data_IF_338708575621
#
_entry.id   IF_338708575621
#
_cell.length_a   1.000
_cell.length_b   1.000
_cell.length_c   1.000
_cell.angle_alpha   90.00
_cell.angle_beta   90.00
_cell.angle_gamma   90.00
#
_symmetry.space_group_name_H-M   'P 1'
#
loop_
_entity.id
_entity.type
_entity.pdbx_description
1 polymer ?
#
# COMPACT_ATOMS: atom_id res chain seq x y z
N UNK A 1 12.62 31.01 27.83
CA UNK A 1 12.44 28.93 28.08
C UNK A 1 11.26 28.74 26.49
N UNK A 2 11.80 28.05 25.68
CA UNK A 2 11.31 27.68 24.48
C UNK A 2 9.91 27.86 23.83
N UNK A 3 10.12 27.98 22.98
CA UNK A 3 10.79 27.18 21.55
C UNK A 3 10.26 27.55 20.37
N UNK A 4 10.91 28.09 19.04
CA UNK A 4 10.96 28.78 17.93
C UNK A 4 10.23 27.10 17.34
N UNK A 5 9.42 26.65 16.92
CA UNK A 5 8.71 25.68 15.78
C UNK A 5 9.29 26.50 14.83
N UNK A 6 10.42 25.21 14.76
CA UNK A 6 11.02 25.36 13.15
C UNK A 6 10.37 23.88 12.05
N UNK A 7 9.60 24.66 11.45
CA UNK A 7 8.42 24.58 10.64
C UNK A 7 9.10 23.48 9.57
N UNK A 8 9.45 22.20 10.31
CA UNK A 8 10.56 21.35 9.19
C UNK A 8 9.65 21.59 8.08
N UNK A 9 9.45 22.28 6.92
CA UNK A 9 8.97 21.91 6.05
C UNK A 9 9.57 20.94 4.86
N UNK A 10 8.75 19.74 4.52
CA UNK A 10 9.53 18.81 4.00
C UNK A 10 10.46 19.36 2.42
N UNK A 11 11.51 18.48 2.74
CA UNK A 11 12.30 19.63 0.82
C UNK A 11 11.52 18.86 -0.11
N UNK A 12 11.26 20.03 -0.56
CA UNK A 12 10.14 20.49 -2.22
C UNK A 12 11.25 19.58 -3.12
N UNK A 13 10.89 18.21 -3.90
CA UNK A 13 11.97 17.47 -5.04
C UNK A 13 11.26 17.91 -6.23
N UNK A 14 11.65 18.61 -7.21
CA UNK A 14 11.36 19.18 -8.58
C UNK A 14 12.22 17.85 -9.37
N UNK A 15 11.21 16.84 -10.05
CA UNK A 15 12.25 15.70 -10.49
C UNK A 15 12.32 16.58 -11.91
N UNK A 16 13.15 16.80 -12.70
CA UNK A 16 13.27 16.74 -14.45
C UNK A 16 12.59 15.19 -15.30
N UNK A 17 11.86 15.29 -15.89
CA UNK A 17 11.24 14.34 -16.64
C UNK A 17 12.14 13.75 -17.89
N UNK A 18 13.23 14.08 -17.80
CA UNK A 18 14.53 13.78 -19.05
C UNK A 18 15.23 12.79 -18.53
N UNK A 19 14.73 11.82 -18.17
CA UNK A 19 15.90 10.50 -17.79
C UNK A 19 16.52 10.25 -19.35
N UNK A 20 17.24 9.29 -19.83
CA UNK A 20 17.79 8.62 -20.66
C UNK A 20 17.26 7.25 -21.14
N UNK A 21 17.01 6.82 -21.95
CA UNK A 21 16.72 5.23 -22.24
C UNK A 21 17.42 4.18 -21.13
N UNK A 22 18.92 4.79 -21.31
CA UNK A 22 19.57 3.85 -20.51
C UNK A 22 19.36 4.10 -18.76
N UNK A 23 19.10 5.23 -18.29
CA UNK A 23 19.22 5.29 -16.85
C UNK A 23 17.52 4.52 -16.61
N UNK A 24 16.58 4.69 -17.54
CA UNK A 24 15.53 3.66 -17.09
C UNK A 24 15.69 2.49 -17.28
N UNK A 25 16.48 1.96 -18.25
CA UNK A 25 16.85 0.53 -18.22
C UNK A 25 17.60 0.29 -16.91
N UNK A 26 18.47 0.89 -16.51
CA UNK A 26 19.34 0.91 -15.01
C UNK A 26 18.40 0.63 -13.86
N UNK A 27 17.51 1.57 -13.73
CA UNK A 27 15.85 1.76 -12.92
C UNK A 27 15.60 0.21 -13.09
N UNK A 28 14.43 0.13 -14.08
CA UNK A 28 14.43 -1.67 -14.40
C UNK A 28 15.40 -2.81 -13.94
N UNK A 29 16.25 -2.68 -14.23
CA UNK A 29 17.20 -3.57 -13.73
C UNK A 29 17.61 -3.73 -12.19
N UNK A 30 17.51 -2.56 -11.83
CA UNK A 30 17.93 -2.64 -10.18
C UNK A 30 16.61 -3.13 -9.66
N UNK A 31 15.31 -2.81 -10.22
CA UNK A 31 14.17 -3.45 -9.67
C UNK A 31 13.55 -4.39 -9.67
N UNK A 32 13.69 -5.37 -10.75
CA UNK A 32 14.19 -6.55 -11.41
C UNK A 32 15.28 -7.17 -10.30
N UNK A 33 16.36 -7.07 -9.73
CA UNK A 33 17.27 -7.66 -9.22
C UNK A 33 16.80 -7.78 -7.58
N UNK A 34 16.03 -6.30 -7.05
CA UNK A 34 15.16 -6.42 -5.77
C UNK A 34 14.18 -7.74 -5.73
N UNK A 35 13.28 -7.70 -6.71
CA UNK A 35 12.03 -8.42 -6.75
C UNK A 35 12.50 -10.02 -7.22
N UNK A 36 13.50 -10.58 -7.87
CA UNK A 36 14.31 -11.45 -7.62
C UNK A 36 14.55 -12.03 -6.35
N UNK A 37 15.17 -11.12 -5.38
CA UNK A 37 16.00 -11.58 -4.10
C UNK A 37 14.78 -11.69 -2.87
N UNK A 38 13.20 -12.05 -3.72
CA UNK A 38 12.44 -12.18 -2.42
C UNK A 38 12.34 -13.39 -2.25
N UNK A 39 12.30 -13.96 -0.90
CA UNK A 39 12.18 -15.10 -0.54
C UNK A 39 10.77 -15.90 -1.10
N UNK A 40 10.42 -17.01 -0.93
CA UNK A 40 9.73 -17.87 -1.64
C UNK A 40 7.98 -17.74 -0.98
N UNK A 41 7.46 -17.29 -2.24
CA UNK A 41 6.13 -17.17 -2.03
C UNK A 41 5.23 -17.46 -0.94
N UNK A 42 4.77 -16.43 0.06
CA UNK A 42 3.68 -16.87 0.90
C UNK A 42 2.73 -17.90 1.04
N UNK A 43 2.53 -18.47 1.57
CA UNK A 43 1.34 -18.94 1.59
C UNK A 43 0.11 -18.32 0.70
N UNK A 44 -0.20 -18.47 -0.58
CA UNK A 44 -1.65 -17.76 -0.77
C UNK A 44 -2.38 -17.54 0.11
N UNK A 45 -3.00 -16.51 0.37
CA UNK A 45 -3.51 -15.94 1.45
C UNK A 45 -4.91 -16.07 0.30
N UNK A 46 -6.21 -16.69 1.38
CA UNK A 46 -7.26 -16.74 0.46
C UNK A 46 -7.76 -15.62 0.46
N UNK A 47 -8.61 -15.04 -1.06
CA UNK A 47 -8.82 -13.71 -1.29
C UNK A 47 -10.42 -13.19 0.08
N UNK A 48 -10.26 -12.36 0.43
CA UNK A 48 -11.07 -12.11 1.04
C UNK A 48 -12.25 -11.47 -0.04
N UNK A 49 -12.58 -11.12 -1.10
CA UNK A 49 -12.67 -10.40 -1.63
C UNK A 49 -14.17 -11.68 -2.75
N UNK A 50 -12.72 -13.13 -2.71
CA UNK A 50 -13.94 -14.47 -3.38
C UNK A 50 -14.13 -15.35 -1.95
N UNK A 51 -14.64 -14.58 -1.35
CA UNK A 51 -15.41 -15.65 -0.16
C UNK A 51 -16.64 -15.76 -0.47
N UNK A 52 -17.06 -16.63 -0.43
CA UNK A 52 -18.35 -17.02 -0.68
C UNK A 52 -19.32 -16.36 0.35
N UNK A 53 -18.93 -15.95 1.61
CA UNK A 53 -19.77 -15.68 3.22
C UNK A 53 -20.15 -14.08 2.19
N UNK A 54 -19.66 -13.59 0.90
CA UNK A 54 -19.97 -12.05 0.63
C UNK A 54 -20.88 -12.29 -0.54
N UNK A 55 -21.21 -13.74 -1.18
CA UNK A 55 -22.20 -13.61 -2.22
C UNK A 55 -23.67 -13.85 -1.15
N UNK A 56 -23.90 -13.74 0.01
CA UNK A 56 -25.14 -13.71 1.04
C UNK A 56 -25.08 -12.59 1.54
N UNK A 57 -26.39 -11.82 1.69
CA UNK A 57 -26.65 -10.69 2.63
C UNK A 57 -26.37 -10.77 3.95
N UNK A 58 -25.35 -10.41 4.66
CA UNK A 58 -25.45 -10.42 6.19
C UNK A 58 -25.80 -9.11 7.04
N UNK A 59 -26.68 -9.35 8.39
CA UNK A 59 -27.01 -8.30 8.40
C UNK A 59 -26.19 -7.56 8.89
N UNK A 60 -26.30 -5.90 8.73
CA UNK A 60 -25.56 -4.86 9.84
C UNK A 60 -26.18 -4.34 11.08
N UNK A 61 -25.51 -4.42 11.67
CA UNK A 61 -25.49 -4.01 12.87
C UNK A 61 -24.90 -2.45 13.09
N UNK A 62 -26.11 -1.78 14.17
CA UNK A 62 -26.11 -1.06 14.92
C UNK A 62 -25.51 -0.59 16.21
N UNK A 63 -24.40 -0.45 16.40
CA UNK A 63 -23.47 -0.29 17.18
C UNK A 63 -22.15 0.02 17.36
N UNK A 64 -20.89 -0.14 18.79
CA UNK A 64 -20.23 0.09 18.22
C UNK A 64 -18.95 -0.87 17.82
N UNK A 65 -18.03 -0.24 16.50
CA UNK A 65 -17.78 -0.78 15.17
C UNK A 65 -18.59 -1.49 14.30
N UNK A 66 -20.25 -1.63 14.19
CA UNK A 66 -21.24 -1.76 13.42
C UNK A 66 -20.58 -1.60 12.04
N UNK A 67 -20.28 0.24 12.00
CA UNK A 67 -20.02 0.62 10.68
C UNK A 67 -18.58 0.16 10.32
N UNK A 68 -17.71 -0.42 10.97
CA UNK A 68 -16.16 -0.62 10.47
C UNK A 68 -16.40 -2.51 9.90
N UNK A 69 -17.51 -3.27 10.54
CA UNK A 69 -17.62 -4.01 10.50
C UNK A 69 -18.29 -4.85 8.94
N UNK A 70 -19.23 -3.68 8.43
CA UNK A 70 -19.87 -3.11 7.36
C UNK A 70 -19.18 -3.63 5.59
N UNK A 71 -17.97 -2.94 6.20
CA UNK A 71 -17.43 -3.50 4.68
C UNK A 71 -15.75 -3.93 4.96
N UNK A 72 -15.49 -3.95 6.15
CA UNK A 72 -13.66 -4.73 6.30
C UNK A 72 -14.24 -6.34 6.87
N UNK A 73 -13.20 -7.07 6.51
CA UNK A 73 -13.45 -8.19 7.44
C UNK A 73 -13.49 -8.14 9.05
N UNK A 74 -14.35 -9.32 9.03
CA UNK A 74 -13.99 -9.28 10.63
C UNK A 74 -12.93 -10.26 10.90
#
# INVERSE_FOLDING_TARGET
MTGENEETRPPLFAIKGDASPEEIAALVAVLQGIAASTAPPAPRRRSQWASPARAVRSTLLSGPGGWRSSALPR
#
